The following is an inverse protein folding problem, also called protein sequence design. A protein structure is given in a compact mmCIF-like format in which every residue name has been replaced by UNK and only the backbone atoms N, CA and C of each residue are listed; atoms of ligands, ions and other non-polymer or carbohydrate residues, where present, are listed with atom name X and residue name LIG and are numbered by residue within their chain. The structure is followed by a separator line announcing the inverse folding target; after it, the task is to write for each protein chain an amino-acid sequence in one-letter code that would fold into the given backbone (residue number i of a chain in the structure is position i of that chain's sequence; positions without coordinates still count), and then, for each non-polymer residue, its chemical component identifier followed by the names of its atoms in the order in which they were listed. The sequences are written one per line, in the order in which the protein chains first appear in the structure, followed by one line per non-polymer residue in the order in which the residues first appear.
data_IF_166831149778
#
_entry.id   IF_166831149778
#
_cell.length_a   1.000
_cell.length_b   1.000
_cell.length_c   1.000
_cell.angle_alpha   90.00
_cell.angle_beta   90.00
_cell.angle_gamma   90.00
#
_symmetry.space_group_name_H-M   'P 1'
#
loop_
_entity.id
_entity.type
_entity.pdbx_description
1 polymer ?
#
# COMPACT_ATOMS: atom_id res chain seq x y z
N UNK A 1 -8.24 -17.85 -10.18
CA UNK A 1 -8.23 -17.11 -9.26
C UNK A 1 -9.39 -16.78 -8.60
N UNK A 2 -10.35 -16.13 -9.61
CA UNK A 2 -11.60 -14.97 -8.97
C UNK A 2 -12.47 -16.50 -8.43
N UNK A 3 -13.03 -17.22 -8.79
CA UNK A 3 -13.55 -18.30 -8.83
C UNK A 3 -13.49 -19.47 -7.82
N UNK A 4 -12.10 -19.06 -6.94
CA UNK A 4 -11.99 -19.81 -5.80
C UNK A 4 -12.12 -18.83 -4.90
N UNK A 5 -12.16 -17.63 -5.11
CA UNK A 5 -12.49 -16.45 -3.57
C UNK A 5 -14.06 -16.54 -4.09
N UNK A 6 -14.79 -16.33 -4.48
CA UNK A 6 -16.41 -16.51 -4.65
C UNK A 6 -16.77 -17.65 -4.47
N UNK A 7 -16.05 -18.78 -4.77
CA UNK A 7 -16.66 -19.94 -3.37
C UNK A 7 -16.18 -20.02 -2.12
N UNK A 8 -14.96 -19.07 -2.00
CA UNK A 8 -14.76 -18.75 -0.36
C UNK A 8 -15.61 -18.40 0.50
N UNK A 9 -16.29 -17.06 -0.29
CA UNK A 9 -16.92 -16.27 -0.12
C UNK A 9 -18.49 -16.79 0.33
N UNK A 10 -19.10 -17.51 -0.64
CA UNK A 10 -20.00 -18.35 -0.43
C UNK A 10 -20.20 -19.53 0.43
N UNK A 11 -18.83 -19.96 1.13
CA UNK A 11 -18.71 -20.55 2.13
C UNK A 11 -18.14 -20.29 3.68
N UNK A 12 -18.17 -18.96 3.52
CA UNK A 12 -18.17 -17.97 4.76
C UNK A 12 -16.75 -17.71 5.24
N UNK A 13 -15.76 -18.49 4.64
CA UNK A 13 -14.46 -18.69 4.78
C UNK A 13 -13.68 -17.01 4.42
N UNK A 14 -13.91 -15.88 5.67
CA UNK A 14 -13.93 -14.67 5.64
C UNK A 14 -12.36 -14.63 5.37
N UNK A 15 -11.83 -15.57 6.96
CA UNK A 15 -10.82 -15.17 7.34
C UNK A 15 -9.64 -15.46 5.81
N UNK A 16 -9.78 -16.65 5.58
CA UNK A 16 -9.12 -16.80 4.25
C UNK A 16 -8.93 -16.37 2.81
N UNK A 17 -10.19 -15.29 3.11
CA UNK A 17 -10.38 -14.03 1.90
C UNK A 17 -9.17 -12.12 2.18
N UNK A 18 -8.87 -12.49 3.36
CA UNK A 18 -8.20 -11.40 4.27
C UNK A 18 -7.00 -11.53 3.60
N UNK A 19 -6.68 -10.75 2.67
CA UNK A 19 -5.19 -11.22 1.72
C UNK A 19 -4.24 -10.30 2.83
N UNK A 20 -4.43 -9.62 3.96
CA UNK A 20 -3.65 -9.04 4.91
C UNK A 20 -3.37 -10.33 5.61
N UNK A 21 -3.74 -11.27 6.26
CA UNK A 21 -3.26 -12.63 7.01
C UNK A 21 -2.20 -13.41 5.76
N UNK A 22 -3.02 -13.73 4.88
CA UNK A 22 -2.32 -15.20 3.49
C UNK A 22 -1.30 -14.21 3.54
N UNK A 23 -1.03 -12.50 3.26
CA UNK A 23 0.64 -11.98 3.25
C UNK A 23 1.33 -12.02 4.33
N UNK A 24 0.68 -11.71 5.39
CA UNK A 24 1.14 -12.01 7.24
C UNK A 24 1.78 -13.61 7.13
N UNK A 25 1.42 -14.73 6.65
CA UNK A 25 1.67 -15.69 6.90
C UNK A 25 2.88 -15.88 5.71
N UNK A 26 2.83 -15.48 4.31
CA UNK A 26 3.80 -15.29 3.55
C UNK A 26 5.41 -14.00 4.09
N UNK A 27 4.97 -13.74 4.37
CA UNK A 27 5.68 -12.42 5.51
C UNK A 27 6.73 -12.64 6.58
N UNK A 28 6.09 -13.54 7.10
CA UNK A 28 6.94 -14.42 8.39
C UNK A 28 8.22 -14.89 8.56
N UNK A 29 8.49 -13.97 7.90
CA UNK A 29 10.37 -14.04 7.82
C UNK A 29 11.21 -13.14 8.91
N UNK A 30 11.11 -13.03 9.86
CA UNK A 30 11.77 -12.55 11.14
C UNK A 30 13.04 -12.39 10.55
N UNK A 31 13.88 -12.01 9.62
CA UNK A 31 14.90 -11.60 8.57
C UNK A 31 15.95 -12.58 9.50
N UNK A 32 16.68 -13.59 9.43
CA UNK A 32 17.82 -14.23 10.59
C UNK A 32 18.71 -12.59 10.48
N UNK A 33 19.27 -12.63 11.61
CA UNK A 33 20.14 -11.44 11.57
C UNK A 33 21.36 -11.14 10.69
N UNK A 34 21.77 -10.47 10.52
CA UNK A 34 22.54 -10.00 8.75
C UNK A 34 23.52 -10.23 9.27
N UNK A 35 24.46 -10.70 8.66
CA UNK A 35 25.57 -10.87 8.95
C UNK A 35 26.92 -9.21 8.23
N UNK A 36 27.78 -9.66 8.76
CA UNK A 36 28.61 -8.35 8.79
C UNK A 36 29.25 -8.01 7.37
N UNK A 37 29.42 -9.14 6.77
CA UNK A 37 29.10 -8.99 5.14
C UNK A 37 28.17 -8.55 3.93
N UNK A 38 26.73 -9.29 4.85
CA UNK A 38 25.95 -8.99 4.22
C UNK A 38 25.46 -7.71 4.31
N UNK A 39 25.88 -6.77 6.05
CA UNK A 39 25.76 -5.18 6.01
C UNK A 39 26.77 -4.73 5.43
N UNK A 40 27.65 -4.79 4.90
CA UNK A 40 28.79 -3.89 4.47
C UNK A 40 28.50 -4.16 2.59
N UNK A 41 27.76 -5.36 2.44
CA UNK A 41 27.32 -5.56 0.89
C UNK A 41 26.00 -4.86 0.39
N UNK A 42 25.25 -4.95 1.25
CA UNK A 42 23.70 -3.62 1.73
C UNK A 42 24.13 -2.22 1.33
N UNK A 43 24.88 -1.89 2.60
CA UNK A 43 25.31 -0.21 2.63
C UNK A 43 26.21 0.22 1.11
N UNK A 44 27.16 -0.66 0.42
CA UNK A 44 27.88 -0.51 -0.63
C UNK A 44 27.04 -0.49 -1.56
N UNK A 45 25.77 -1.38 -1.26
CA UNK A 45 24.98 -0.88 -3.22
C UNK A 45 24.41 -0.10 -2.49
N UNK A 46 23.82 0.50 -1.54
CA UNK A 46 22.77 1.95 -1.56
C UNK A 46 24.04 3.22 -1.98
N UNK A 47 25.36 2.96 -1.06
CA UNK A 47 26.07 3.77 -1.81
C UNK A 47 26.37 4.08 -3.15
N UNK A 48 26.41 3.46 -4.01
CA UNK A 48 27.10 2.96 -4.98
C UNK A 48 25.74 3.58 -6.67
N UNK A 49 24.42 3.62 -5.14
CA UNK A 49 23.34 3.44 -5.96
C UNK A 49 22.38 5.60 -5.30
N UNK A 50 23.39 6.13 -4.76
CA UNK A 50 23.38 7.82 -4.50
C UNK A 50 22.21 7.51 -2.83
N UNK A 51 21.84 6.35 -2.35
CA UNK A 51 20.95 6.61 -1.45
C UNK A 51 21.73 6.93 -0.33
N UNK A 52 22.62 8.02 0.00
CA UNK A 52 23.50 8.01 1.16
C UNK A 52 22.87 7.85 2.60
N UNK A 53 21.61 8.64 2.49
CA UNK A 53 20.74 8.69 3.76
C UNK A 53 20.31 7.23 4.30
N UNK A 54 19.96 6.72 2.99
CA UNK A 54 19.27 5.18 3.27
C UNK A 54 20.50 3.95 3.93
N UNK A 55 21.08 4.41 3.22
CA UNK A 55 22.85 3.45 3.38
C UNK A 55 23.03 4.04 5.21
N UNK A 56 23.41 4.92 5.48
CA UNK A 56 23.19 5.41 7.16
C UNK A 56 22.43 5.00 7.74
N UNK A 57 21.54 5.07 7.87
CA UNK A 57 20.04 4.62 8.77
C UNK A 57 20.01 3.07 8.67
N UNK A 58 20.44 2.81 7.70
CA UNK A 58 20.75 0.84 7.82
C UNK A 58 21.70 0.91 8.46
N UNK A 59 22.60 1.09 8.59
CA UNK A 59 23.62 0.73 9.56
C UNK A 59 23.58 1.54 10.57
N UNK A 60 23.19 2.43 11.04
CA UNK A 60 23.03 3.30 12.43
C UNK A 60 22.01 2.88 13.20
N UNK A 61 20.82 2.57 12.57
CA UNK A 61 19.37 1.75 13.07
C UNK A 61 19.30 0.35 13.11
N UNK A 62 19.77 0.02 13.99
CA UNK A 62 19.78 -1.57 13.90
C UNK A 62 18.69 -2.20 14.85
N UNK A 63 17.41 -1.53 15.28
CA UNK A 63 16.88 -2.18 15.55
C UNK A 63 15.47 -0.98 16.45
N UNK A 64 14.23 -1.38 15.74
CA UNK A 64 13.13 -0.40 16.27
C UNK A 64 12.02 -0.38 15.19
N UNK A 65 12.37 -1.07 13.75
CA UNK A 65 10.66 -0.66 12.38
C UNK A 65 10.67 -1.63 12.22
N UNK A 66 9.85 -2.39 12.88
CA UNK A 66 9.37 -3.90 12.47
C UNK A 66 7.74 -4.08 12.49
N UNK A 67 6.68 -4.21 11.79
CA UNK A 67 5.66 -4.39 12.05
C UNK A 67 5.30 -5.44 13.12
N UNK A 68 4.70 -4.69 14.42
CA UNK A 68 4.64 -5.68 15.31
C UNK A 68 3.11 -6.75 15.27
N UNK A 69 3.62 -7.97 15.67
CA UNK A 69 2.47 -8.64 15.62
C UNK A 69 1.08 -8.69 16.63
N UNK A 70 0.16 -8.21 16.11
CA UNK A 70 -1.34 -8.31 17.17
C UNK A 70 -1.12 -9.07 18.40
N UNK A 71 -1.26 -10.33 18.36
CA UNK A 71 -0.51 -11.29 19.61
C UNK A 71 0.46 -10.79 20.37
N UNK A 72 1.57 -9.65 19.75
CA UNK A 72 2.77 -9.68 20.65
C UNK A 72 2.73 -8.76 21.85
N UNK A 73 3.64 -9.28 22.94
CA UNK A 73 3.49 -8.37 24.35
C UNK A 73 3.51 -7.27 24.31
N UNK A 74 2.53 -6.14 24.77
CA UNK A 74 2.64 -4.68 24.68
C UNK A 74 3.73 -4.17 25.59
N UNK A 75 4.49 -3.40 25.04
CA UNK A 75 5.62 -2.71 25.65
C UNK A 75 4.73 -1.68 26.84
N UNK A 76 5.43 -1.53 27.91
CA UNK A 76 5.18 -1.14 28.85
C UNK A 76 3.32 -1.08 29.49
N UNK A 77 3.36 -2.27 29.39
CA UNK A 77 1.78 -2.96 30.00
C UNK A 77 2.82 -4.26 31.03
N UNK A 78 1.44 -4.64 31.61
CA UNK A 78 1.51 -5.67 32.50
C UNK A 78 1.77 -7.23 31.56
N UNK A 79 2.72 -8.39 31.97
CA UNK A 79 2.42 -9.18 31.16
C UNK A 79 0.90 -10.27 31.10
N UNK A 80 0.97 -9.96 29.90
CA UNK A 80 -0.71 -10.80 29.54
C UNK A 80 -1.35 -10.23 28.38
N UNK A 81 -0.81 -8.72 28.34
CA UNK A 81 -1.96 -7.69 26.90
C UNK A 81 -1.26 -7.51 26.18
N UNK A 82 -1.90 -8.06 25.18
CA UNK A 82 -1.22 -7.94 24.12
C UNK A 82 -1.66 -6.59 23.21
N UNK A 83 -0.74 -6.29 22.01
CA UNK A 83 -1.11 -5.25 21.49
C UNK A 83 -2.14 -5.16 20.70
N UNK A 84 -3.21 -6.24 20.20
CA UNK A 84 -4.17 -5.97 19.97
C UNK A 84 -5.16 -5.41 20.99
N UNK A 85 -4.77 -5.64 22.49
CA UNK A 85 -5.93 -5.20 23.40
C UNK A 85 -5.54 -3.96 23.69
N UNK A 86 -4.37 -3.26 23.64
CA UNK A 86 -3.95 -2.39 24.10
C UNK A 86 -4.88 -0.89 22.45
N UNK A 87 -4.59 -2.01 21.18
CA UNK A 87 -5.12 -1.08 20.37
C UNK A 87 -7.04 -0.66 20.31
N UNK A 88 -7.66 -1.97 21.15
CA UNK A 88 -8.63 -1.98 21.21
C UNK A 88 -9.15 -0.96 22.43
N UNK A 89 -7.99 -1.02 23.16
CA UNK A 89 -7.96 -0.01 24.30
C UNK A 89 -8.29 1.96 23.97
N UNK A 90 -7.38 1.69 23.31
CA UNK A 90 -6.98 3.17 22.35
C UNK A 90 -8.37 3.09 21.45
N UNK A 91 -9.02 2.83 20.37
CA UNK A 91 -10.21 2.61 19.14
C UNK A 91 -11.21 3.21 20.05
N UNK A 92 -12.21 4.05 19.87
CA UNK A 92 -13.03 4.32 20.22
C UNK A 92 -14.17 3.69 19.91
N UNK A 93 -14.97 3.42 20.27
CA UNK A 93 -16.57 2.76 20.35
C UNK A 93 -16.78 2.95 18.95
N UNK A 94 -17.54 1.95 18.11
CA UNK A 94 -18.02 3.00 16.94
C UNK A 94 -19.20 3.18 16.99
N UNK A 95 -18.99 4.85 16.59
CA UNK A 95 -20.18 5.05 16.32
C UNK A 95 -21.15 5.30 14.92
N UNK A 96 -22.38 5.02 15.16
CA UNK A 96 -22.90 5.05 13.76
C UNK A 96 -22.91 6.70 13.45
N UNK A 97 -22.69 7.22 12.22
CA UNK A 97 -22.93 8.80 11.73
C UNK A 97 -24.22 8.87 12.14
N UNK A 98 -24.41 9.97 12.70
CA UNK A 98 -25.92 10.96 13.16
C UNK A 98 -26.19 11.60 11.86
N UNK A 99 -27.58 11.11 11.46
CA UNK A 99 -27.81 12.15 10.23
C UNK A 99 -27.35 13.54 9.84
N UNK A 100 -27.06 14.16 10.75
CA UNK A 100 -26.41 15.39 10.22
C UNK A 100 -25.11 15.48 9.75
N UNK A 101 -24.04 13.90 10.13
CA UNK A 101 -22.97 13.97 9.40
C UNK A 101 -23.29 13.71 7.99
N UNK A 102 -24.48 13.29 7.49
CA UNK A 102 -24.94 13.41 6.05
C UNK A 102 -24.67 14.61 5.72
N UNK A 103 -24.13 15.12 4.19
CA UNK A 103 -24.46 16.03 3.43
C UNK A 103 -26.63 15.99 3.21
N UNK A 104 -27.09 16.52 3.18
CA UNK A 104 -28.65 16.99 2.48
C UNK A 104 -28.06 16.76 1.36
N UNK A 105 -28.69 16.11 0.15
CA UNK A 105 -28.25 15.75 -1.06
C UNK A 105 -29.49 15.19 -1.77
N UNK A 106 -30.16 16.53 -2.49
CA UNK A 106 -31.67 16.43 -2.72
C UNK A 106 -31.43 15.54 -4.22
N UNK A 107 -29.80 15.67 -4.80
CA UNK A 107 -29.99 15.45 -6.22
C UNK A 107 -28.13 15.25 -6.26
N UNK A 108 -27.84 13.92 -6.46
CA UNK A 108 -26.20 13.32 -6.81
C UNK A 108 -25.48 14.68 -7.46
N UNK A 109 -24.22 15.53 -6.94
CA UNK A 109 -23.68 16.36 -8.03
C UNK A 109 -23.44 15.28 -9.02
N UNK A 110 -23.16 15.98 -10.15
CA UNK A 110 -23.07 15.95 -11.54
C UNK A 110 -21.49 14.76 -11.68
N UNK A 111 -21.35 13.62 -12.20
CA UNK A 111 -20.05 13.12 -12.52
C UNK A 111 -19.54 14.07 -12.79
N UNK A 112 -17.84 14.62 -12.48
CA UNK A 112 -17.36 15.28 -13.30
C UNK A 112 -16.31 14.22 -13.92
N UNK A 113 -15.92 14.18 -15.32
CA UNK A 113 -15.51 13.16 -16.03
C UNK A 113 -14.26 13.67 -15.95
N UNK A 114 -13.42 13.23 -15.30
CA UNK A 114 -11.50 13.30 -14.60
C UNK A 114 -11.30 12.48 -16.54
N UNK A 115 -10.65 13.56 -17.19
CA UNK A 115 -9.44 12.98 -17.92
C UNK A 115 -8.11 12.90 -17.13
N UNK A 116 -7.78 11.84 -17.38
CA UNK A 116 -6.69 11.49 -16.92
C UNK A 116 -5.64 11.39 -18.29
N UNK A 117 -5.09 12.49 -18.92
CA UNK A 117 -4.20 12.36 -19.81
C UNK A 117 -2.70 11.97 -20.05
N UNK A 118 -1.94 11.15 -20.92
CA UNK A 118 -0.63 11.03 -20.45
C UNK A 118 0.41 11.67 -19.51
N UNK A 119 -0.14 13.43 -20.09
CA UNK A 119 0.50 14.42 -19.53
C UNK A 119 0.78 14.73 -17.82
N UNK A 120 -0.30 14.59 -17.59
CA UNK A 120 -1.23 14.26 -16.22
C UNK A 120 -0.32 12.99 -15.36
N UNK A 121 -0.69 11.79 -16.15
CA UNK A 121 0.16 10.74 -15.72
C UNK A 121 1.63 11.15 -15.29
N UNK A 122 2.64 11.38 -16.20
CA UNK A 122 4.03 11.78 -16.35
C UNK A 122 4.45 13.20 -15.14
N UNK A 123 3.35 14.10 -15.29
CA UNK A 123 3.46 15.37 -13.81
C UNK A 123 3.28 14.31 -12.74
N UNK A 124 2.89 13.75 -12.26
CA UNK A 124 2.64 12.89 -11.68
C UNK A 124 3.59 11.68 -10.64
N UNK A 125 4.02 11.34 -11.81
CA UNK A 125 5.61 10.52 -11.90
C UNK A 125 6.56 11.43 -11.18
N UNK A 126 6.72 12.37 -11.86
CA UNK A 126 8.19 13.29 -11.52
C UNK A 126 8.03 13.81 -9.88
N UNK A 127 6.26 14.02 -9.33
CA UNK A 127 6.66 14.43 -8.02
C UNK A 127 6.21 13.23 -7.18
N UNK A 128 6.31 11.87 -7.83
CA UNK A 128 6.44 10.82 -7.01
C UNK A 128 7.28 10.84 -6.00
N UNK A 129 6.71 10.53 -4.30
CA UNK A 129 7.90 9.99 -3.39
C UNK A 129 7.19 9.33 -2.80
N UNK A 130 8.20 8.28 -2.67
CA UNK A 130 7.83 7.08 -1.24
C UNK A 130 8.46 5.53 -1.39
N UNK A 131 8.69 4.71 -0.61
CA UNK A 131 9.18 3.27 -0.77
C UNK A 131 8.08 2.61 -1.55
N UNK A 132 8.64 1.36 -2.28
CA UNK A 132 8.00 0.31 -2.18
C UNK A 132 6.62 0.26 -1.39
N UNK A 133 5.20 0.13 -2.22
CA UNK A 133 3.81 0.13 -2.02
C UNK A 133 3.79 -1.05 -2.09
N UNK A 134 2.33 -2.22 -2.05
CA UNK A 134 2.00 -3.20 -1.72
C UNK A 134 2.43 -3.98 -3.45
N UNK A 135 2.64 -3.13 -4.41
CA UNK A 135 3.23 -3.60 -5.67
C UNK A 135 4.20 -3.64 -5.81
N UNK A 136 5.50 -3.66 -4.79
CA UNK A 136 6.73 -3.66 -4.93
C UNK A 136 7.28 -2.80 -5.40
N UNK A 137 6.95 -1.64 -6.40
CA UNK A 137 7.18 -0.92 -7.15
C UNK A 137 8.23 0.50 -6.07
N UNK A 138 9.14 0.41 -6.27
CA UNK A 138 9.20 2.36 -5.48
C UNK A 138 9.52 3.19 -6.42
N UNK A 139 9.71 4.54 -6.27
CA UNK A 139 9.60 6.16 -6.54
C UNK A 139 11.02 5.54 -7.63
N UNK A 140 11.78 4.82 -7.65
CA UNK A 140 13.35 5.02 -8.84
C UNK A 140 12.75 3.98 -10.01
N UNK A 141 11.90 2.71 -9.28
CA UNK A 141 11.33 1.83 -10.47
C UNK A 141 10.51 2.47 -11.24
N UNK A 142 9.31 3.39 -10.69
CA UNK A 142 8.31 3.27 -11.60
C UNK A 142 8.76 4.95 -12.51
N UNK A 143 9.83 5.94 -12.30
CA UNK A 143 10.11 7.20 -12.82
C UNK A 143 10.98 6.38 -13.85
N UNK A 144 11.52 5.40 -13.55
CA UNK A 144 12.56 4.31 -14.64
C UNK A 144 11.60 4.22 -15.48
N UNK A 145 10.67 3.29 -15.09
CA UNK A 145 9.71 2.53 -16.28
C UNK A 145 9.27 3.62 -16.98
N UNK A 146 8.59 4.62 -16.49
CA UNK A 146 7.76 5.78 -16.83
C UNK A 146 8.11 6.71 -17.96
N UNK A 147 9.19 7.32 -17.41
CA UNK A 147 10.38 8.63 -18.00
C UNK A 147 11.58 8.36 -18.86
N UNK A 148 11.98 6.61 -18.84
CA UNK A 148 13.06 7.00 -19.38
C UNK A 148 13.36 6.28 -20.45
N UNK A 149 12.51 5.34 -20.92
CA UNK A 149 12.54 4.35 -22.14
C UNK A 149 11.78 5.52 -23.41
N UNK A 150 11.61 7.00 -23.02
CA UNK A 150 10.98 7.59 -24.47
C UNK A 150 9.40 7.04 -24.88
N UNK A 151 9.77 6.36 -26.32
CA UNK A 151 8.16 5.92 -26.77
C UNK A 151 7.64 5.42 -25.72
N UNK A 152 8.40 3.77 -25.31
CA UNK A 152 8.06 2.80 -24.91
C UNK A 152 7.36 3.28 -23.45
N UNK A 153 7.91 4.20 -22.73
CA UNK A 153 7.69 4.67 -21.72
C UNK A 153 6.12 5.35 -21.89
N UNK A 154 6.08 6.37 -22.55
CA UNK A 154 4.87 7.07 -23.28
C UNK A 154 3.83 6.27 -23.26
N UNK A 155 3.77 5.14 -24.06
CA UNK A 155 2.63 3.82 -24.07
C UNK A 155 2.30 3.43 -22.59
N UNK A 156 3.45 3.96 -21.94
CA UNK A 156 3.20 2.91 -20.54
C UNK A 156 2.30 3.94 -20.13
N UNK A 157 2.42 5.31 -19.93
CA UNK A 157 1.67 6.17 -19.43
C UNK A 157 0.41 6.46 -20.12
N UNK A 158 0.40 6.11 -21.38
CA UNK A 158 -1.58 6.08 -21.50
C UNK A 158 -2.09 4.97 -21.48
N UNK A 159 -1.03 3.94 -21.25
CA UNK A 159 -2.33 2.91 -20.61
C UNK A 159 -2.24 2.62 -19.44
N UNK A 160 -1.62 3.52 -18.36
CA UNK A 160 -1.71 3.68 -17.33
C UNK A 160 -2.95 4.86 -16.74
N UNK A 161 -3.14 5.78 -17.60
CA UNK A 161 -4.29 6.86 -18.41
C UNK A 161 -5.17 6.44 -18.36
N UNK A 162 -5.16 5.40 -19.49
CA UNK A 162 -6.59 4.77 -19.88
C UNK A 162 -7.77 3.96 -19.30
N UNK A 163 -7.32 3.21 -18.00
CA UNK A 163 -8.48 2.48 -17.51
C UNK A 163 -9.62 3.87 -16.48
N UNK A 164 -9.26 4.90 -16.30
CA UNK A 164 -10.28 5.81 -15.43
C UNK A 164 -11.38 6.62 -16.68
N UNK A 165 -10.87 6.24 -17.71
CA UNK A 165 -11.74 6.18 -18.95
C UNK A 165 -13.24 5.50 -19.50
N UNK A 166 -12.68 4.31 -18.04
CA UNK A 166 -13.37 2.85 -18.51
C UNK A 166 -13.95 2.44 -17.07
N UNK A 167 -14.16 4.01 -15.94
CA UNK A 167 -14.62 4.15 -14.86
C UNK A 167 -15.32 5.28 -14.61
N UNK A 168 -15.81 5.57 -15.76
CA UNK A 168 -16.98 6.59 -16.02
C UNK A 168 -18.09 5.94 -16.61
N UNK A 169 -19.75 6.03 -16.29
CA UNK A 169 -20.16 5.27 -15.67
C UNK A 169 -20.44 4.17 -16.06
N UNK A 170 -20.53 2.65 -14.88
CA UNK A 170 -21.20 1.81 -15.48
C UNK A 170 -22.81 2.52 -15.69
N UNK A 171 -23.61 2.47 -16.38
CA UNK A 171 -24.79 3.40 -16.42
C UNK A 171 -25.19 2.85 -16.02
N UNK A 172 -26.14 3.49 -15.02
CA UNK A 172 -27.58 2.81 -15.00
C UNK A 172 -28.69 3.52 -15.69
N UNK A 173 -28.32 2.16 -16.83
CA UNK A 173 -29.45 1.74 -17.61
C UNK A 173 -30.29 0.76 -17.48
N UNK A 174 -31.64 1.49 -17.29
CA UNK A 174 -32.97 0.60 -17.64
C UNK A 174 -32.95 -0.59 -16.24
N UNK A 175 -34.23 0.32 -15.21
CA UNK A 175 -35.16 -0.45 -14.76
C UNK A 175 -35.23 -1.35 -13.61
#
# INVERSE_FOLDING_TARGET
MLWRRLEMWREVLVEELLEAERLDEHFAATQPPLDDESVYRIFNKLMLEGKVRAAVRFVTERGGGGVLHPSAQAEKRPPGVTLLDVLREKHPPQQQPCEEAFLPCDSLPPLIDVDITESTAERTIRSLSGSAGPTGGDVDFWQGLLLRFGAKSGRLRSAVASPVSGLAPISCASR
#
